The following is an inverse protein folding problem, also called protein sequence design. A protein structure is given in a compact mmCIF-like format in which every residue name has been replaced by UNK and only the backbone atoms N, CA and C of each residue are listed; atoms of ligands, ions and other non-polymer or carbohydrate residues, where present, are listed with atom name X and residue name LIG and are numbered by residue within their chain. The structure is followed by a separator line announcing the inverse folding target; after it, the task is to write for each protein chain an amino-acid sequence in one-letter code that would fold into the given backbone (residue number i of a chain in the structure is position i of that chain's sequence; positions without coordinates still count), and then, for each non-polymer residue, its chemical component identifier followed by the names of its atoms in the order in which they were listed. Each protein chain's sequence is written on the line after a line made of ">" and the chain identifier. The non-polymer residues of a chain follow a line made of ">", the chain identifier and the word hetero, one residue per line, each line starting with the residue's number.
data_IF_301638279608
#
_entry.id   IF_301638279608
#
_cell.length_a   1.000
_cell.length_b   1.000
_cell.length_c   1.000
_cell.angle_alpha   90.00
_cell.angle_beta   90.00
_cell.angle_gamma   90.00
#
_symmetry.space_group_name_H-M   'P 1'
#
loop_
_entity.id
_entity.type
_entity.pdbx_description
1 polymer ?
#
# COMPACT_ATOMS: atom_id res chain seq x y z
N UNK A 1 -26.32 1.63 -79.35
CA UNK A 1 -25.49 2.24 -78.67
C UNK A 1 -26.03 2.59 -77.09
N UNK A 2 -25.86 1.56 -76.02
CA UNK A 2 -26.98 1.87 -75.09
C UNK A 2 -26.67 0.53 -74.08
N UNK A 3 -25.39 -0.13 -74.14
CA UNK A 3 -24.77 -0.67 -72.94
C UNK A 3 -23.73 -0.87 -72.08
N UNK A 4 -23.28 0.51 -71.96
CA UNK A 4 -21.79 1.06 -71.38
C UNK A 4 -22.01 1.30 -70.08
N UNK A 5 -23.15 1.82 -69.83
CA UNK A 5 -23.91 2.92 -68.76
C UNK A 5 -23.97 1.76 -67.01
N UNK A 6 -24.86 1.10 -67.38
CA UNK A 6 -24.81 -0.19 -65.76
C UNK A 6 -23.90 -0.41 -65.40
N UNK A 7 -22.88 -1.11 -65.96
CA UNK A 7 -21.87 -1.83 -65.73
C UNK A 7 -20.90 -0.76 -64.95
N UNK A 8 -20.94 0.34 -64.96
CA UNK A 8 -19.88 1.10 -64.45
C UNK A 8 -20.41 1.64 -62.84
N UNK A 9 -21.85 1.86 -62.10
CA UNK A 9 -22.32 2.30 -61.56
C UNK A 9 -22.68 0.90 -60.48
N UNK A 10 -22.54 -0.43 -60.76
CA UNK A 10 -23.00 -1.70 -59.85
C UNK A 10 -21.09 -1.79 -59.18
N UNK A 11 -20.63 -1.53 -60.25
CA UNK A 11 -18.78 -1.43 -59.52
C UNK A 11 -18.70 -0.39 -58.52
N UNK A 12 -19.23 0.48 -58.74
CA UNK A 12 -18.73 1.91 -57.35
C UNK A 12 -19.61 1.73 -56.29
N UNK A 13 -21.03 1.24 -56.70
CA UNK A 13 -21.78 0.59 -55.19
C UNK A 13 -20.93 -0.08 -54.28
N UNK A 14 -20.40 -1.57 -54.99
CA UNK A 14 -19.47 -2.72 -54.54
C UNK A 14 -18.16 -2.56 -54.03
N UNK A 15 -17.62 -1.37 -54.44
CA UNK A 15 -15.91 -0.88 -53.28
C UNK A 15 -16.62 0.35 -52.75
N UNK A 16 -17.53 0.46 -52.34
CA UNK A 16 -17.85 1.94 -51.31
C UNK A 16 -18.85 0.62 -50.44
N UNK A 17 -19.38 -0.51 -50.47
CA UNK A 17 -19.82 -1.96 -49.50
C UNK A 17 -19.13 -2.10 -48.96
N UNK A 18 -17.68 -2.40 -49.47
CA UNK A 18 -16.70 -3.02 -48.73
C UNK A 18 -15.98 -2.19 -47.52
N UNK A 19 -15.89 -1.21 -47.70
CA UNK A 19 -14.88 -0.22 -47.24
C UNK A 19 -15.42 0.50 -45.94
N UNK A 20 -17.33 -0.29 -45.69
CA UNK A 20 -17.76 0.17 -44.63
C UNK A 20 -17.48 -0.95 -43.45
N UNK A 21 -16.78 -1.95 -44.02
CA UNK A 21 -16.41 -3.17 -43.04
C UNK A 21 -15.65 -3.43 -42.03
N UNK A 22 -14.58 -2.33 -41.81
CA UNK A 22 -13.60 -2.06 -41.34
C UNK A 22 -13.14 -1.07 -39.62
N UNK A 23 -14.64 -0.38 -40.14
CA UNK A 23 -14.19 0.54 -38.43
C UNK A 23 -14.68 -0.04 -37.43
N UNK A 24 -14.98 -1.01 -36.83
CA UNK A 24 -15.97 -1.92 -35.98
C UNK A 24 -15.31 -2.61 -34.47
N UNK A 25 -13.76 -2.32 -34.40
CA UNK A 25 -12.87 -2.90 -33.26
C UNK A 25 -11.36 -2.20 -33.33
N UNK A 26 -11.72 -0.86 -32.46
CA UNK A 26 -10.73 -0.83 -31.43
C UNK A 26 -10.59 -1.39 -30.08
N UNK A 27 -9.38 -2.35 -30.16
CA UNK A 27 -9.48 -3.15 -29.19
C UNK A 27 -9.17 -2.03 -27.87
N UNK A 28 -9.55 -2.97 -26.66
CA UNK A 28 -10.04 -2.66 -24.89
C UNK A 28 -11.29 -1.18 -25.08
N UNK A 29 -12.11 -1.05 -26.54
CA UNK A 29 -13.52 -0.44 -26.16
C UNK A 29 -14.33 -0.67 -25.84
N UNK A 30 -14.89 -2.10 -25.78
CA UNK A 30 -16.02 -3.13 -25.27
C UNK A 30 -15.65 -4.26 -24.99
N UNK A 31 -16.46 -4.12 -23.77
CA UNK A 31 -16.55 -5.56 -22.92
C UNK A 31 -17.55 -6.41 -23.63
N UNK A 32 -17.29 -7.63 -23.99
CA UNK A 32 -18.08 -8.59 -24.75
C UNK A 32 -18.66 -9.94 -23.47
N UNK A 33 -19.89 -10.25 -23.99
CA UNK A 33 -19.86 -10.92 -22.67
C UNK A 33 -20.68 -12.07 -23.40
N UNK A 34 -19.89 -13.45 -22.84
CA UNK A 34 -19.43 -13.55 -21.45
C UNK A 34 -17.76 -12.73 -21.96
N UNK A 35 -17.67 -12.41 -21.13
CA UNK A 35 -16.06 -11.88 -20.60
C UNK A 35 -14.90 -13.42 -21.56
N UNK A 36 -13.87 -12.84 -21.84
CA UNK A 36 -12.98 -14.05 -22.29
C UNK A 36 -11.88 -13.70 -22.31
N UNK A 37 -10.89 -13.97 -21.85
CA UNK A 37 -9.26 -14.08 -22.18
C UNK A 37 -8.71 -15.07 -23.06
N UNK A 38 -8.29 -14.38 -24.26
CA UNK A 38 -7.49 -15.21 -25.28
C UNK A 38 -6.26 -15.69 -24.78
N UNK A 39 -5.55 -16.58 -24.21
CA UNK A 39 -4.33 -17.12 -24.21
C UNK A 39 -3.86 -17.58 -25.51
N UNK A 40 -3.19 -16.56 -26.33
CA UNK A 40 -2.28 -16.72 -27.26
C UNK A 40 -0.67 -16.54 -26.57
N UNK A 41 -0.68 -17.95 -26.32
CA UNK A 41 0.23 -18.74 -25.91
C UNK A 41 1.40 -18.03 -26.82
N UNK A 42 2.99 -17.60 -26.68
CA UNK A 42 3.45 -16.68 -27.51
C UNK A 42 4.30 -17.13 -28.98
N UNK A 43 3.56 -18.14 -29.68
CA UNK A 43 3.96 -18.81 -30.51
C UNK A 43 2.78 -18.23 -31.86
N UNK A 44 3.14 -17.42 -32.99
CA UNK A 44 2.29 -16.94 -33.54
C UNK A 44 1.25 -18.30 -34.34
N UNK A 45 0.92 -19.58 -33.69
CA UNK A 45 0.51 -20.54 -34.47
C UNK A 45 -1.23 -20.04 -34.23
N UNK A 46 -1.90 -20.51 -35.55
CA UNK A 46 -2.97 -20.37 -35.88
C UNK A 46 -4.07 -21.02 -35.24
N UNK A 47 -3.88 -21.42 -34.15
CA UNK A 47 -4.70 -23.06 -33.56
C UNK A 47 -5.47 -21.97 -32.19
N UNK A 48 -6.77 -21.84 -32.34
CA UNK A 48 -7.36 -20.89 -31.43
C UNK A 48 -7.25 -21.61 -30.05
N UNK A 49 -6.30 -21.02 -28.98
CA UNK A 49 -6.68 -21.36 -27.51
C UNK A 49 -7.49 -20.87 -27.26
N UNK A 50 -7.84 -22.18 -25.93
CA UNK A 50 -9.42 -22.07 -25.36
C UNK A 50 -9.71 -20.63 -24.62
N UNK A 51 -10.30 -20.40 -24.98
CA UNK A 51 -11.51 -19.16 -24.70
C UNK A 51 -11.68 -19.62 -23.10
N UNK A 52 -10.52 -18.79 -21.58
CA UNK A 52 -11.44 -18.78 -20.66
C UNK A 52 -12.27 -18.27 -20.63
N UNK A 53 -13.54 -18.30 -20.18
CA UNK A 53 -14.72 -17.51 -20.23
C UNK A 53 -14.66 -16.81 -18.53
N UNK A 54 -14.81 -16.03 -18.41
CA UNK A 54 -14.30 -15.23 -16.83
C UNK A 54 -16.08 -14.67 -16.51
N UNK A 55 -16.63 -15.43 -15.61
CA UNK A 55 -17.52 -15.22 -15.06
C UNK A 55 -17.96 -13.69 -14.46
N UNK A 56 -18.76 -13.20 -14.96
CA UNK A 56 -19.46 -11.96 -14.85
C UNK A 56 -20.55 -12.04 -13.50
N UNK A 57 -20.10 -11.15 -12.24
CA UNK A 57 -21.32 -11.30 -11.22
C UNK A 57 -21.47 -9.82 -10.93
N UNK A 58 -23.09 -9.67 -10.88
CA UNK A 58 -23.40 -8.40 -10.79
C UNK A 58 -23.76 -8.09 -9.36
N UNK A 59 -23.21 -6.60 -9.31
CA UNK A 59 -23.08 -5.90 -8.14
C UNK A 59 -24.87 -5.44 -7.56
N UNK A 60 -24.84 -6.30 -6.82
CA UNK A 60 -26.41 -6.50 -5.93
C UNK A 60 -26.30 -6.83 -4.24
N UNK A 61 -27.15 -6.36 -3.63
CA UNK A 61 -27.38 -6.23 -2.44
C UNK A 61 -27.20 -7.82 -1.43
N UNK A 62 -27.25 -8.74 -2.37
CA UNK A 62 -26.34 -10.07 -1.62
C UNK A 62 -25.06 -10.14 -1.40
N UNK A 63 -24.55 -9.83 -2.79
CA UNK A 63 -23.15 -9.77 -3.07
C UNK A 63 -22.59 -9.29 -2.07
N UNK A 64 -23.08 -7.86 -1.89
CA UNK A 64 -22.63 -6.93 -0.98
C UNK A 64 -22.73 -7.40 0.51
N UNK A 65 -23.70 -7.77 0.92
CA UNK A 65 -23.51 -8.81 2.12
C UNK A 65 -22.93 -9.53 2.40
N UNK A 66 -22.63 -10.46 1.53
CA UNK A 66 -21.77 -11.70 1.73
C UNK A 66 -20.14 -10.79 1.25
N UNK A 67 -19.61 -10.15 1.25
CA UNK A 67 -18.47 -9.65 0.99
C UNK A 67 -18.52 -8.80 2.60
N UNK A 68 -19.38 -8.20 3.02
CA UNK A 68 -18.96 -7.47 4.11
C UNK A 68 -19.22 -7.88 5.30
N UNK A 69 -19.85 -9.22 5.02
CA UNK A 69 -19.80 -10.49 6.05
C UNK A 69 -18.64 -10.95 6.59
N UNK A 70 -17.73 -11.36 5.28
CA UNK A 70 -16.23 -11.64 5.00
C UNK A 70 -15.38 -10.77 5.55
N UNK A 71 -15.57 -9.56 6.07
CA UNK A 71 -15.08 -8.32 6.49
C UNK A 71 -15.40 -8.35 7.79
N UNK A 72 -16.52 -8.49 8.15
CA UNK A 72 -16.86 -8.01 9.93
C UNK A 72 -16.64 -9.13 10.62
N UNK A 73 -15.74 -9.71 10.07
CA UNK A 73 -15.13 -11.36 11.33
C UNK A 73 -14.86 -10.32 12.32
N UNK A 74 -15.02 -10.08 13.78
CA UNK A 74 -14.81 -9.52 15.06
C UNK A 74 -13.13 -9.91 15.10
N UNK A 75 -12.66 -10.82 14.86
CA UNK A 75 -11.66 -11.70 15.17
C UNK A 75 -10.99 -11.10 14.68
N UNK A 76 -9.76 -10.57 14.58
CA UNK A 76 -8.28 -10.19 14.07
C UNK A 76 -7.59 -11.55 13.72
N UNK A 77 -7.08 -10.94 12.13
CA UNK A 77 -5.90 -12.27 11.34
C UNK A 77 -5.40 -13.06 12.73
N UNK A 78 -4.99 -14.03 13.16
CA UNK A 78 -4.19 -14.95 14.01
C UNK A 78 -2.84 -13.99 13.59
N UNK A 79 -2.47 -13.71 13.00
CA UNK A 79 -0.86 -13.13 12.97
C UNK A 79 -0.86 -11.95 13.17
N UNK A 80 -1.58 -10.94 13.47
CA UNK A 80 -1.77 -9.45 14.12
C UNK A 80 -2.01 -9.39 15.23
N UNK A 81 -3.34 -10.34 16.00
CA UNK A 81 -3.30 -10.89 16.88
C UNK A 81 -1.82 -10.94 17.71
N UNK A 82 -1.36 -12.00 17.39
CA UNK A 82 0.27 -12.27 18.26
C UNK A 82 1.11 -11.07 18.20
N UNK A 83 0.92 -9.81 17.69
CA UNK A 83 1.86 -8.60 17.90
C UNK A 83 1.16 -7.81 19.31
N UNK A 84 0.12 -8.16 19.69
CA UNK A 84 -0.54 -7.98 20.80
C UNK A 84 0.18 -8.58 22.34
N UNK A 85 0.99 -7.73 22.91
CA UNK A 85 1.93 -8.53 23.97
C UNK A 85 2.06 -7.90 24.93
N UNK A 86 3.14 -8.03 26.00
CA UNK A 86 3.01 -7.79 27.28
C UNK A 86 4.64 -7.00 26.64
N UNK A 87 5.17 -5.70 27.45
CA UNK A 87 6.67 -5.28 26.71
C UNK A 87 7.84 -5.57 27.30
N UNK A 88 8.19 -5.97 26.75
CA UNK A 88 9.79 -6.64 27.23
C UNK A 88 10.76 -5.55 27.68
N UNK A 89 11.60 -5.89 29.01
CA UNK A 89 12.53 -4.75 29.51
C UNK A 89 13.38 -4.95 28.95
N UNK A 90 14.53 -3.51 28.55
CA UNK A 90 15.42 -3.55 27.70
C UNK A 90 16.44 -4.59 28.35
N UNK A 91 17.19 -5.07 27.45
CA UNK A 91 18.39 -5.98 27.79
C UNK A 91 19.85 -4.94 27.08
N UNK A 92 20.99 -4.51 28.06
CA UNK A 92 21.86 -3.89 27.61
C UNK A 92 22.66 -5.28 26.43
N UNK A 93 23.40 -4.03 25.84
CA UNK A 93 24.17 -5.08 24.12
C UNK A 93 25.50 -4.21 24.16
N UNK A 94 26.09 -5.47 22.54
CA UNK A 94 27.29 -4.23 22.68
C UNK A 94 26.72 -2.89 22.09
N UNK A 95 28.29 -1.81 22.04
CA UNK A 95 27.92 -0.70 21.52
C UNK A 95 27.32 0.33 22.51
N UNK A 96 26.40 -0.54 23.45
CA UNK A 96 25.56 0.91 24.91
C UNK A 96 26.54 1.44 25.36
N UNK A 97 26.47 2.35 26.07
CA UNK A 97 27.50 3.03 27.27
C UNK A 97 26.77 3.24 28.37
N UNK A 98 27.26 2.69 29.42
CA UNK A 98 26.55 2.76 30.77
C UNK A 98 27.58 3.83 31.67
N UNK A 99 26.70 4.35 32.28
CA UNK A 99 27.33 5.51 33.55
C UNK A 99 27.23 4.56 34.76
N UNK A 100 28.28 4.27 35.24
CA UNK A 100 28.18 3.79 36.28
C UNK A 100 29.12 4.86 37.52
N UNK A 101 28.49 4.93 38.81
CA UNK A 101 28.87 5.67 39.80
C UNK A 101 29.08 5.16 40.75
N UNK A 102 29.86 4.99 41.33
CA UNK A 102 30.29 4.33 42.67
C UNK A 102 30.56 5.55 43.95
N UNK A 103 29.27 5.74 45.03
CA UNK A 103 29.65 6.46 45.85
C UNK A 103 30.57 6.81 47.06
N UNK A 104 30.71 7.87 47.15
CA UNK A 104 31.86 8.45 48.30
C UNK A 104 33.46 7.68 47.69
N UNK A 105 33.42 7.23 46.01
CA UNK A 105 34.64 7.31 45.64
C UNK A 105 34.75 7.79 43.87
N UNK A 106 34.73 8.96 44.49
CA UNK A 106 35.13 9.80 43.22
C UNK A 106 36.24 9.83 42.30
N UNK A 107 37.31 9.07 42.99
CA UNK A 107 38.18 8.79 42.20
C UNK A 107 38.11 7.82 40.74
N UNK A 108 36.64 7.22 40.79
CA UNK A 108 36.41 5.76 40.09
C UNK A 108 35.15 6.55 39.13
N UNK A 109 34.65 8.21 39.22
CA UNK A 109 34.06 8.99 38.66
C UNK A 109 34.87 9.54 37.24
N UNK A 110 36.49 9.68 38.08
CA UNK A 110 37.10 10.16 36.75
C UNK A 110 37.44 9.11 35.71
N UNK A 111 37.02 8.09 35.78
CA UNK A 111 37.01 6.77 34.58
C UNK A 111 35.70 7.13 33.64
N UNK A 112 34.99 7.93 33.95
CA UNK A 112 33.74 8.06 32.66
C UNK A 112 34.37 9.09 31.89
N UNK A 113 35.52 9.80 31.96
CA UNK A 113 35.96 10.90 30.84
C UNK A 113 35.12 11.93 31.01
N UNK A 114 35.74 12.91 30.71
CA UNK A 114 35.31 14.39 30.67
C UNK A 114 34.39 14.31 28.97
N UNK A 115 33.04 15.07 29.24
CA UNK A 115 32.28 15.26 27.91
C UNK A 115 33.17 16.71 27.04
N UNK A 116 33.43 16.56 25.71
CA UNK A 116 34.04 16.71 25.11
C UNK A 116 33.13 18.06 24.73
N UNK A 117 33.74 19.32 25.15
CA UNK A 117 33.35 21.00 24.82
C UNK A 117 32.75 20.79 23.82
N UNK A 118 32.81 20.57 22.24
CA UNK A 118 32.23 19.71 21.06
C UNK A 118 31.36 18.95 20.56
N UNK A 119 31.11 18.12 21.38
CA UNK A 119 30.49 17.04 21.49
C UNK A 119 29.15 16.83 20.25
N UNK A 120 29.67 16.26 18.73
CA UNK A 120 28.37 15.93 17.91
C UNK A 120 27.42 15.53 18.30
N UNK A 121 25.89 15.29 18.05
CA UNK A 121 24.94 14.43 18.72
C UNK A 121 24.94 13.15 18.09
N UNK A 122 26.47 12.72 17.33
CA UNK A 122 26.58 11.35 17.27
C UNK A 122 27.61 10.62 18.34
N UNK A 123 28.10 11.88 18.99
CA UNK A 123 28.98 11.36 20.36
C UNK A 123 28.87 10.63 20.94
N UNK A 124 29.46 9.42 21.55
CA UNK A 124 29.09 8.81 22.91
C UNK A 124 29.07 9.58 23.79
N UNK A 125 27.62 9.19 24.36
CA UNK A 125 27.87 10.33 25.88
C UNK A 125 29.19 9.96 27.00
N UNK A 126 29.27 10.37 27.75
CA UNK A 126 30.58 9.72 28.99
C UNK A 126 30.63 8.35 29.47
N UNK A 127 31.09 7.41 29.40
CA UNK A 127 30.89 6.64 30.10
C UNK A 127 31.70 5.27 29.88
N UNK A 128 31.22 3.63 30.36
CA UNK A 128 32.13 3.19 29.91
C UNK A 128 30.77 2.12 28.72
N UNK A 129 31.83 1.98 27.90
CA UNK A 129 31.26 1.26 26.64
C UNK A 129 31.38 -0.17 26.97
N UNK A 130 30.25 -0.57 26.15
CA UNK A 130 30.19 -1.90 26.15
C UNK A 130 30.66 -2.54 24.80
N UNK A 131 31.69 -3.82 24.66
CA UNK A 131 32.36 -3.79 23.53
C UNK A 131 31.87 -5.05 23.19
N UNK A 132 32.44 -5.16 21.85
CA UNK A 132 31.93 -6.41 20.59
C UNK A 132 31.52 -7.85 21.48
N UNK A 133 32.42 -8.06 22.73
CA UNK A 133 32.14 -9.44 23.29
C UNK A 133 30.76 -9.56 24.20
N UNK A 134 30.07 -8.22 24.54
CA UNK A 134 29.07 -8.43 25.45
C UNK A 134 29.55 -7.51 27.15
N UNK A 135 30.71 -7.32 27.05
CA UNK A 135 31.89 -7.05 28.24
C UNK A 135 31.98 -5.30 28.40
N UNK A 136 32.29 -4.89 30.06
CA UNK A 136 32.42 -3.91 30.04
C UNK A 136 33.86 -3.64 31.36
N UNK A 137 34.98 -3.19 30.86
CA UNK A 137 35.91 -3.12 31.94
C UNK A 137 35.64 -1.73 32.94
N UNK A 138 35.54 -2.20 34.40
CA UNK A 138 35.41 -1.38 35.11
C UNK A 138 36.30 -1.31 36.40
N UNK A 139 37.17 -0.05 36.95
CA UNK A 139 38.34 -0.09 37.66
C UNK A 139 37.94 -0.92 38.81
N UNK A 140 39.17 -2.06 39.36
CA UNK A 140 38.74 -2.62 40.81
C UNK A 140 37.81 -4.49 40.15
N UNK A 141 36.69 -3.97 39.72
CA UNK A 141 35.71 -5.14 39.31
C UNK A 141 35.91 -5.94 37.98
N UNK A 142 37.07 -5.00 37.40
CA UNK A 142 37.87 -5.92 36.50
C UNK A 142 36.50 -6.06 34.62
N UNK A 143 36.93 -7.04 34.03
CA UNK A 143 35.67 -7.44 32.80
C UNK A 143 35.21 -7.90 33.41
N UNK A 144 33.77 -7.20 32.98
CA UNK A 144 32.06 -7.52 33.67
C UNK A 144 31.52 -7.83 32.52
N UNK A 145 30.98 -9.12 32.31
CA UNK A 145 29.42 -9.50 31.01
C UNK A 145 28.58 -8.98 31.65
N UNK A 146 28.02 -8.20 30.56
CA UNK A 146 26.66 -7.33 30.81
C UNK A 146 25.78 -7.43 30.02
N UNK A 147 26.25 -7.73 28.58
CA UNK A 147 25.46 -8.13 27.09
C UNK A 147 23.96 -8.93 27.71
N UNK A 148 22.78 -8.85 27.48
CA UNK A 148 22.13 -9.45 28.15
C UNK A 148 20.97 -9.24 29.07
N UNK A 149 21.54 -8.69 29.82
CA UNK A 149 21.20 -8.25 31.38
C UNK A 149 20.52 -6.97 31.58
N UNK A 150 19.37 -6.87 32.18
CA UNK A 150 19.25 -5.90 32.55
C UNK A 150 20.20 -4.71 33.73
N UNK A 151 20.19 -3.67 33.94
CA UNK A 151 20.39 -2.56 34.68
C UNK A 151 20.88 -2.62 35.88
N UNK A 152 19.84 -3.70 36.21
CA UNK A 152 19.36 -4.44 38.02
C UNK A 152 20.34 -5.09 38.39
N UNK A 153 20.29 -6.12 37.16
CA UNK A 153 21.19 -7.39 37.56
C UNK A 153 23.14 -6.68 37.29
N UNK A 154 23.05 -5.85 36.30
CA UNK A 154 24.55 -5.27 36.78
C UNK A 154 25.21 -4.86 37.37
N UNK A 155 23.98 -3.93 37.89
CA UNK A 155 24.43 -3.14 39.42
C UNK A 155 24.44 -4.09 40.65
N UNK A 156 24.12 -4.99 40.76
CA UNK A 156 24.37 -6.35 41.30
C UNK A 156 25.46 -7.13 41.26
N UNK A 157 25.84 -7.09 40.33
CA UNK A 157 26.92 -7.96 40.02
C UNK A 157 28.45 -6.90 40.23
N UNK A 158 28.50 -5.79 40.10
CA UNK A 158 28.77 -4.34 39.67
C UNK A 158 29.19 -4.80 41.83
N UNK A 159 28.17 -4.38 42.30
CA UNK A 159 28.02 -4.39 43.84
C UNK A 159 28.94 -5.88 44.41
N UNK A 160 28.84 -6.91 43.78
CA UNK A 160 29.56 -8.12 44.43
C UNK A 160 31.07 -8.46 44.07
N UNK A 161 31.85 -8.03 42.93
CA UNK A 161 32.80 -7.68 42.36
C UNK A 161 33.42 -6.75 43.45
N UNK A 162 33.03 -5.58 43.35
CA UNK A 162 33.79 -4.36 44.17
C UNK A 162 33.57 -4.52 45.46
N UNK A 163 32.68 -5.34 46.62
CA UNK A 163 32.80 -5.54 48.26
C UNK A 163 34.31 -6.69 48.35
N UNK A 164 35.24 -6.73 46.94
CA UNK A 164 35.97 -7.70 47.39
C UNK A 164 37.30 -6.95 47.79
N UNK A 165 37.08 -4.93 47.29
CA UNK A 165 37.80 -3.81 47.63
C UNK A 165 37.22 -3.10 48.19
N UNK A 166 36.09 -2.69 48.23
CA UNK A 166 35.51 -1.47 49.14
C UNK A 166 34.50 -2.32 49.91
N UNK A 167 34.57 -1.56 51.46
CA UNK A 167 33.18 -2.15 52.43
C UNK A 167 32.31 -1.12 52.03
N UNK A 168 31.13 -2.37 51.52
CA UNK A 168 29.69 -2.02 51.43
C UNK A 168 30.07 -0.92 50.14
N UNK A 169 29.57 -0.76 48.99
CA UNK A 169 29.85 0.35 48.00
C UNK A 169 28.81 0.37 47.19
N UNK A 170 28.41 1.51 47.54
CA UNK A 170 27.36 2.00 46.93
C UNK A 170 26.97 2.45 44.90
N UNK A 171 26.74 1.19 44.41
CA UNK A 171 26.53 1.14 43.37
C UNK A 171 25.47 1.86 42.27
N UNK A 172 25.77 2.62 41.29
CA UNK A 172 24.27 3.27 40.49
C UNK A 172 24.81 2.78 39.02
N UNK A 173 24.16 2.27 38.61
CA UNK A 173 24.25 1.82 37.20
C UNK A 173 23.17 2.34 36.28
N UNK A 174 22.99 2.90 35.13
CA UNK A 174 22.29 3.67 34.16
C UNK A 174 22.84 3.56 32.69
N UNK A 175 21.89 3.37 31.63
CA UNK A 175 22.18 3.61 30.32
C UNK A 175 21.95 4.68 29.65
N UNK A 176 23.70 5.60 29.92
CA UNK A 176 24.09 6.97 29.10
C UNK A 176 23.56 7.00 27.98
N UNK A 177 24.14 5.66 26.72
CA UNK A 177 23.02 5.97 25.30
C UNK A 177 23.13 4.33 25.32
N UNK A 178 21.73 4.69 24.47
CA UNK A 178 21.56 3.54 23.92
C UNK A 178 21.17 3.27 22.54
N UNK A 179 22.38 2.44 22.07
CA UNK A 179 22.86 2.12 20.52
C UNK A 179 23.02 0.81 20.35
N UNK A 180 22.68 -0.32 20.91
CA UNK A 180 22.95 -1.66 20.79
C UNK A 180 21.15 -2.26 19.93
N UNK A 181 20.34 -1.60 19.93
CA UNK A 181 18.61 -1.82 19.72
C UNK A 181 18.23 -0.58 19.54
N UNK A 182 17.99 -1.41 18.20
CA UNK A 182 17.20 0.17 16.70
C UNK A 182 15.95 -0.90 16.53
N UNK A 183 15.28 -0.07 15.74
CA UNK A 183 14.19 -0.44 15.06
C UNK A 183 14.02 1.07 13.56
N UNK A 184 13.73 0.39 12.64
CA UNK A 184 13.74 1.13 11.63
C UNK A 184 12.43 1.44 10.91
N UNK A 185 11.90 2.66 11.12
CA UNK A 185 10.91 3.73 10.17
C UNK A 185 11.06 3.61 9.03
N UNK A 186 10.40 3.43 7.70
CA UNK A 186 10.38 3.95 6.72
C UNK A 186 9.04 3.81 5.37
N UNK A 187 9.12 4.18 4.95
CA UNK A 187 7.74 4.89 3.98
C UNK A 187 7.22 6.38 4.67
N UNK A 188 6.18 6.08 3.94
CA UNK A 188 5.54 7.43 4.24
C UNK A 188 4.88 7.83 5.54
N UNK A 189 6.31 8.21 6.04
CA UNK A 189 6.41 8.75 7.81
C UNK A 189 6.79 10.28 7.03
N UNK A 190 6.98 11.17 8.02
CA UNK A 190 7.46 12.35 7.73
C UNK A 190 9.07 12.15 7.99
N UNK A 191 9.65 11.89 8.75
CA UNK A 191 11.00 11.40 9.35
C UNK A 191 11.28 10.09 9.40
N UNK A 192 11.55 9.26 7.94
CA UNK A 192 12.15 8.17 8.30
C UNK A 192 13.74 7.86 8.37
N UNK A 193 13.90 6.82 9.32
CA UNK A 193 15.24 6.58 9.44
C UNK A 193 14.84 5.30 10.55
N UNK A 194 16.40 5.65 11.42
CA UNK A 194 16.88 4.41 12.88
C UNK A 194 16.05 5.19 14.23
N UNK A 195 15.62 4.22 14.53
CA UNK A 195 15.25 4.60 16.22
C UNK A 195 15.73 3.72 17.32
N UNK A 196 16.68 4.31 17.69
CA UNK A 196 16.86 3.38 19.12
C UNK A 196 15.84 3.00 20.29
N UNK A 197 15.52 2.04 20.64
CA UNK A 197 14.73 1.52 21.72
C UNK A 197 15.60 1.93 23.09
N UNK A 198 14.85 2.43 24.03
CA UNK A 198 15.55 2.79 25.53
C UNK A 198 14.78 1.92 26.71
N UNK A 199 14.97 1.93 27.53
CA UNK A 199 14.18 1.34 28.88
C UNK A 199 12.74 1.67 28.55
N UNK A 200 11.95 2.59 27.91
CA UNK A 200 10.82 2.86 27.59
C UNK A 200 10.60 2.14 26.46
N UNK A 201 9.34 0.76 26.70
CA UNK A 201 9.08 0.06 25.70
C UNK A 201 8.70 0.96 24.50
N UNK A 202 9.15 0.66 23.02
CA UNK A 202 8.46 1.96 22.33
C UNK A 202 7.49 0.25 21.59
N UNK A 203 5.92 1.31 21.64
CA UNK A 203 5.16 0.75 20.71
C UNK A 203 4.82 0.81 19.25
N UNK A 204 4.22 0.97 18.21
CA UNK A 204 4.03 1.10 17.12
C UNK A 204 3.56 2.37 16.52
N UNK A 205 2.78 2.98 17.60
CA UNK A 205 2.58 3.90 17.60
C UNK A 205 3.27 5.32 17.72
N UNK A 206 4.26 5.22 18.50
CA UNK A 206 5.80 5.95 19.52
C UNK A 206 5.95 6.04 18.18
N UNK A 207 6.86 4.80 17.47
CA UNK A 207 7.25 4.54 16.21
C UNK A 207 7.24 5.56 15.67
N UNK A 208 6.32 5.71 15.11
CA UNK A 208 5.46 6.63 14.00
C UNK A 208 5.59 7.75 13.94
N UNK A 209 4.78 8.03 15.70
CA UNK A 209 5.10 9.42 16.27
C UNK A 209 6.61 9.80 16.42
N UNK A 210 7.37 9.31 16.44
CA UNK A 210 9.20 9.84 16.52
C UNK A 210 9.34 9.98 15.16
N UNK A 211 8.87 8.98 14.03
CA UNK A 211 8.95 9.72 12.86
C UNK A 211 8.26 11.03 11.89
N UNK A 212 7.97 11.35 13.23
CA UNK A 212 7.05 12.73 12.36
C UNK A 212 5.87 12.86 12.03
N UNK A 213 4.81 11.39 12.75
CA UNK A 213 3.91 11.07 12.12
C UNK A 213 4.08 10.38 10.64
N UNK A 214 2.38 10.28 10.66
CA UNK A 214 2.19 9.72 9.09
C UNK A 214 2.47 10.70 8.01
N UNK A 215 2.97 10.79 6.54
CA UNK A 215 2.46 11.98 5.89
C UNK A 215 1.62 11.95 4.99
N UNK A 216 0.91 13.07 4.24
CA UNK A 216 0.10 13.31 3.81
C UNK A 216 -0.32 12.18 2.51
N UNK A 217 0.75 11.02 2.37
CA UNK A 217 0.21 10.28 1.22
C UNK A 217 -0.06 8.55 2.10
N UNK A 218 0.44 8.52 3.40
CA UNK A 218 0.21 7.89 3.83
C UNK A 218 -0.81 6.83 3.78
N UNK A 219 -0.63 4.90 3.60
CA UNK A 219 -2.00 4.82 3.66
C UNK A 219 -2.02 3.89 5.36
N UNK A 220 -2.95 4.12 5.79
CA UNK A 220 -2.99 3.86 7.25
C UNK A 220 -3.45 2.53 7.54
N UNK A 221 -3.98 1.73 6.23
CA UNK A 221 -4.41 0.79 6.52
C UNK A 221 -3.68 -0.14 6.04
N UNK A 222 -2.24 -0.06 5.43
CA UNK A 222 -1.44 -0.86 4.98
C UNK A 222 -0.02 -0.20 5.80
N UNK A 223 0.63 -0.83 6.99
CA UNK A 223 1.54 -0.81 7.64
C UNK A 223 2.13 -2.14 7.86
N UNK A 224 3.24 -2.34 7.61
CA UNK A 224 3.75 -3.54 7.41
C UNK A 224 5.08 -3.52 8.34
N UNK A 225 4.76 -4.65 9.11
CA UNK A 225 5.91 -4.80 10.43
C UNK A 225 6.51 -6.03 9.98
N UNK A 226 8.15 -5.56 9.76
CA UNK A 226 8.67 -6.89 9.58
C UNK A 226 9.70 -7.42 10.67
N UNK A 227 9.19 -8.15 11.17
CA UNK A 227 9.77 -9.36 12.14
C UNK A 227 10.47 -10.60 11.62
N UNK A 228 12.40 -11.06 11.83
CA UNK A 228 12.37 -12.17 11.75
C UNK A 228 12.06 -12.45 10.58
N UNK A 229 11.95 -12.28 9.74
CA UNK A 229 11.66 -12.12 8.41
C UNK A 229 10.47 -12.58 7.99
N UNK A 230 9.52 -12.30 8.70
CA UNK A 230 8.00 -12.69 8.68
C UNK A 230 7.08 -11.21 8.76
N UNK A 231 6.88 -10.48 7.47
CA UNK A 231 5.41 -9.72 7.14
C UNK A 231 4.23 -9.61 7.61
N UNK A 232 4.27 -8.37 8.81
CA UNK A 232 2.62 -8.74 9.44
C UNK A 232 1.99 -7.47 8.42
N UNK A 233 0.78 -7.29 7.84
CA UNK A 233 -0.01 -6.11 7.58
C UNK A 233 -0.67 -6.05 8.47
N UNK A 234 -0.59 -4.80 9.36
CA UNK A 234 -1.62 -3.97 10.07
C UNK A 234 -2.37 -2.86 9.42
N UNK A 235 -3.67 -3.32 9.54
CA UNK A 235 -4.63 -2.26 9.28
C UNK A 235 -4.30 -1.03 10.59
N UNK A 236 -4.67 0.02 10.80
CA UNK A 236 -4.32 0.63 12.18
C UNK A 236 -5.59 0.95 12.51
N UNK A 237 -6.39 1.59 11.07
CA UNK A 237 -7.77 2.33 11.34
C UNK A 237 -8.86 1.44 11.62
N UNK A 238 -8.44 -0.33 11.28
CA UNK A 238 -9.79 -0.88 11.80
C UNK A 238 -9.13 -1.65 12.87
N UNK A 239 -7.89 -1.70 13.57
CA UNK A 239 -7.62 -1.82 14.83
C UNK A 239 -8.31 -1.30 15.78
N UNK A 240 -8.41 0.35 15.47
CA UNK A 240 -9.25 1.23 16.21
C UNK A 240 -10.69 1.16 16.04
N UNK A 241 -10.94 1.11 14.81
CA UNK A 241 -12.83 0.43 14.64
C UNK A 241 -13.13 -0.82 15.69
N UNK A 242 -12.05 -1.45 16.00
CA UNK A 242 -12.47 -2.64 16.32
C UNK A 242 -12.36 -2.81 18.23
N UNK A 243 -11.66 -1.24 18.74
CA UNK A 243 -11.27 -1.08 19.87
C UNK A 243 -10.44 -1.28 20.21
N UNK A 244 -9.15 -1.74 19.58
CA UNK A 244 -7.60 -2.48 19.82
C UNK A 244 -6.87 -1.27 19.74
N UNK A 245 -6.25 -0.92 20.97
CA UNK A 245 -5.41 0.12 21.02
C UNK A 245 -4.28 -0.38 20.01
N UNK A 246 -3.95 0.08 19.16
CA UNK A 246 -2.39 0.02 18.69
C UNK A 246 -1.07 0.29 18.96
N UNK A 247 -1.21 1.16 20.03
CA UNK A 247 -0.42 1.36 21.51
C UNK A 247 0.23 0.45 22.11
N UNK A 248 -0.47 -1.14 22.20
CA UNK A 248 -0.11 -2.39 22.81
C UNK A 248 0.85 -3.10 21.31
N UNK A 249 0.36 -3.15 20.72
CA UNK A 249 1.70 -3.22 19.53
C UNK A 249 3.32 -2.56 20.33
N UNK A 250 4.33 -4.02 20.48
CA UNK A 250 5.75 -3.50 21.22
C UNK A 250 6.66 -4.24 19.88
N UNK A 251 7.38 -2.70 19.71
CA UNK A 251 8.54 -3.11 18.84
C UNK A 251 9.90 -4.06 19.37
N UNK A 252 10.55 -4.50 18.58
CA UNK A 252 11.96 -5.40 18.89
C UNK A 252 13.06 -4.80 18.22
N UNK A 253 14.20 -4.80 18.77
CA UNK A 253 15.09 -5.13 18.32
C UNK A 253 15.13 -5.32 16.61
N UNK A 254 16.07 -4.72 15.41
CA UNK A 254 15.60 -5.13 14.63
C UNK A 254 14.45 -4.86 13.97
N UNK A 255 13.04 -4.68 14.31
CA UNK A 255 11.85 -4.48 13.37
C UNK A 255 11.88 -3.74 12.65
N UNK A 256 11.55 -3.58 11.11
CA UNK A 256 11.38 -2.75 10.63
C UNK A 256 10.07 -2.28 10.07
N UNK A 257 10.02 -1.18 10.16
CA UNK A 257 8.41 -0.80 10.21
C UNK A 257 8.11 0.52 8.77
N UNK A 258 7.21 -0.57 7.88
CA UNK A 258 7.25 0.27 6.87
C UNK A 258 5.61 1.14 6.52
N UNK A 259 5.15 2.30 6.56
CA UNK A 259 4.69 2.53 6.21
C UNK A 259 3.79 2.61 4.37
N UNK A 260 3.28 2.16 3.72
CA UNK A 260 2.77 2.07 2.39
C UNK A 260 1.82 3.53 1.80
N UNK A 261 2.55 3.57 0.59
CA UNK A 261 1.79 4.99 -0.02
C UNK A 261 0.17 4.35 -0.56
N UNK A 262 -0.73 5.78 -0.66
CA UNK A 262 -1.50 5.73 -1.03
C UNK A 262 -1.78 4.82 -3.06
N UNK A 263 -0.78 5.24 -3.52
CA UNK A 263 -0.31 5.62 -4.45
C UNK A 263 -0.06 3.91 -5.02
N UNK A 264 0.37 3.25 -4.13
CA UNK A 264 0.51 1.77 -4.37
C UNK A 264 -1.06 1.04 -4.07
N UNK A 265 -2.02 1.39 -3.61
CA UNK A 265 -3.69 1.46 -3.38
C UNK A 265 -4.18 1.58 -4.62
N UNK A 266 -3.69 2.60 -5.68
CA UNK A 266 -4.73 3.29 -6.80
C UNK A 266 -5.66 2.71 -7.38
N UNK A 267 -6.57 2.84 -7.59
CA UNK A 267 -7.42 2.14 -8.54
C UNK A 267 -7.50 2.87 -9.89
N UNK A 268 -7.93 2.16 -10.94
CA UNK A 268 -7.58 2.59 -12.39
C UNK A 268 -8.96 2.60 -13.17
N UNK A 269 -9.29 3.93 -13.21
CA UNK A 269 -11.27 4.82 -13.41
C UNK A 269 -10.39 4.54 -15.13
N UNK A 270 -11.42 3.90 -15.98
CA UNK A 270 -11.09 4.22 -17.69
C UNK A 270 -12.74 4.04 -18.37
N UNK A 271 -12.90 4.46 -19.58
CA UNK A 271 -13.53 4.27 -20.57
C UNK A 271 -13.99 5.54 -20.29
N UNK A 272 -15.99 5.77 -20.74
CA UNK A 272 -16.52 6.70 -20.89
C UNK A 272 -16.73 7.56 -19.59
N UNK A 273 -15.66 8.35 -19.19
CA UNK A 273 -15.32 9.14 -18.18
C UNK A 273 -14.65 10.15 -18.16
N UNK A 274 -15.10 11.28 -17.34
CA UNK A 274 -14.99 12.72 -17.60
C UNK A 274 -13.63 12.73 -17.92
N UNK A 275 -12.93 11.79 -16.85
CA UNK A 275 -11.57 12.55 -16.54
C UNK A 275 -11.11 10.98 -16.71
N UNK A 276 -10.44 10.06 -17.11
CA UNK A 276 -9.51 8.88 -16.75
C UNK A 276 -8.54 9.32 -15.99
N UNK A 277 -8.73 8.39 -14.87
CA UNK A 277 -7.32 8.59 -14.33
C UNK A 277 -7.36 7.29 -13.34
N UNK A 278 -6.20 7.23 -12.18
CA UNK A 278 -5.71 6.65 -11.08
C UNK A 278 -6.01 7.22 -9.86
N UNK A 279 -7.36 6.52 -9.41
CA UNK A 279 -7.86 7.31 -8.09
C UNK A 279 -7.48 6.73 -6.95
N UNK A 280 -6.84 7.55 -5.97
CA UNK A 280 -6.63 6.80 -4.41
C UNK A 280 -7.15 6.93 -3.60
N UNK A 281 -7.01 5.94 -2.61
CA UNK A 281 -8.09 5.28 -1.40
C UNK A 281 -8.27 6.79 -0.76
N UNK A 282 -8.51 6.96 0.26
CA UNK A 282 -8.73 7.44 1.62
C UNK A 282 -7.39 7.54 2.64
N UNK A 283 -7.28 8.07 3.57
CA UNK A 283 -6.03 7.24 4.08
C UNK A 283 -6.15 6.32 5.49
N UNK A 284 -7.45 5.92 5.39
CA UNK A 284 -8.07 5.02 5.77
C UNK A 284 -7.73 3.25 5.08
N UNK A 285 -7.93 3.64 3.77
CA UNK A 285 -7.69 2.43 2.96
C UNK A 285 -8.49 2.40 1.92
N UNK A 286 -9.81 2.91 2.42
CA UNK A 286 -11.43 2.82 1.97
C UNK A 286 -11.03 4.19 0.65
N UNK A 287 -12.00 3.14 -0.64
CA UNK A 287 -12.19 3.55 -1.82
C UNK A 287 -13.55 2.87 -2.54
N UNK A 288 -14.79 3.83 -2.53
CA UNK A 288 -15.84 3.20 -2.67
C UNK A 288 -15.67 3.52 -4.76
N UNK A 289 -16.79 2.16 -5.33
CA UNK A 289 -17.09 2.67 -6.38
C UNK A 289 -17.70 4.01 -6.97
N UNK A 290 -18.51 4.12 -6.13
CA UNK A 290 -19.26 6.00 -6.28
C UNK A 290 -18.35 6.83 -6.10
N UNK A 291 -17.23 6.61 -5.10
CA UNK A 291 -16.69 7.87 -4.70
C UNK A 291 -15.36 8.02 -6.44
N UNK A 292 -14.93 6.66 -6.53
CA UNK A 292 -13.83 6.40 -7.44
C UNK A 292 -14.46 7.04 -9.26
N UNK A 293 -15.83 6.76 -9.30
CA UNK A 293 -16.77 7.43 -10.60
C UNK A 293 -16.64 8.90 -10.17
N UNK A 294 -16.90 9.53 -9.06
CA UNK A 294 -17.12 11.11 -8.69
C UNK A 294 -15.61 11.34 -9.00
N UNK A 295 -14.81 10.75 -8.29
CA UNK A 295 -13.17 11.78 -8.58
C UNK A 295 -12.80 11.70 -9.81
N UNK A 296 -13.40 10.78 -10.67
CA UNK A 296 -12.84 10.62 -12.45
C UNK A 296 -13.85 11.66 -13.28
N UNK A 297 -14.66 12.25 -12.19
CA UNK A 297 -15.06 13.58 -12.79
C UNK A 297 -16.66 13.08 -13.35
N UNK A 298 -17.17 11.91 -12.93
CA UNK A 298 -18.53 11.22 -13.36
C UNK A 298 -18.48 10.82 -14.62
N UNK A 299 -19.13 10.07 -15.10
CA UNK A 299 -19.62 9.51 -16.64
C UNK A 299 -19.54 10.55 -17.37
N UNK A 300 -19.05 10.22 -18.85
CA UNK A 300 -19.14 11.09 -19.55
C UNK A 300 -21.27 11.17 -20.29
N UNK A 301 -21.87 12.01 -20.14
CA UNK A 301 -23.16 12.25 -20.60
C UNK A 301 -23.41 12.37 -21.89
N UNK A 302 -22.20 12.15 -22.67
CA UNK A 302 -22.38 12.03 -24.12
C UNK A 302 -22.19 10.89 -24.56
N UNK A 303 -21.15 10.01 -23.91
CA UNK A 303 -20.84 8.98 -24.52
C UNK A 303 -20.82 7.22 -24.47
N UNK A 304 -20.90 7.83 -22.46
CA UNK A 304 -21.55 6.97 -21.41
C UNK A 304 -22.68 5.63 -21.61
N UNK A 305 -22.41 5.17 -21.52
CA UNK A 305 -23.03 3.65 -21.36
C UNK A 305 -23.35 3.06 -19.57
N UNK A 306 -24.24 3.97 -19.17
CA UNK A 306 -24.49 3.97 -17.37
C UNK A 306 -24.57 2.62 -17.46
N UNK A 307 -25.32 1.99 -18.05
CA UNK A 307 -25.46 0.31 -17.69
C UNK A 307 -24.29 -0.86 -17.57
N UNK A 308 -23.22 0.10 -18.30
CA UNK A 308 -22.34 -0.90 -18.76
C UNK A 308 -21.30 -0.17 -17.92
N UNK A 309 -21.26 -0.46 -15.97
CA UNK A 309 -20.16 -0.36 -15.07
C UNK A 309 -19.91 -1.54 -14.85
N UNK A 310 -18.33 -1.60 -14.89
CA UNK A 310 -17.71 -3.00 -14.36
C UNK A 310 -16.68 -2.28 -13.78
N UNK A 311 -16.09 -3.60 -12.42
CA UNK A 311 -15.08 -3.36 -12.07
C UNK A 311 -14.03 -5.07 -12.33
N UNK A 312 -13.22 -4.93 -12.50
CA UNK A 312 -11.90 -5.63 -12.71
C UNK A 312 -11.27 -5.90 -12.18
N UNK A 313 -10.96 -6.79 -11.01
CA UNK A 313 -10.37 -7.64 -10.02
C UNK A 313 -9.26 -8.52 -10.31
N UNK A 314 -7.93 -8.75 -9.23
CA UNK A 314 -6.94 -9.42 -9.85
C UNK A 314 -6.61 -9.58 -11.28
N UNK A 315 -6.42 -8.34 -12.10
CA UNK A 315 -6.70 -8.21 -13.31
C UNK A 315 -5.11 -8.67 -13.61
N UNK A 316 -4.11 -9.00 -12.61
CA UNK A 316 -3.09 -9.64 -13.17
C UNK A 316 -2.72 -11.13 -12.81
N UNK A 317 -3.72 -11.69 -12.01
CA UNK A 317 -3.72 -13.10 -11.86
C UNK A 317 -4.59 -13.84 -12.79
N UNK A 318 -4.07 -15.57 -12.80
CA UNK A 318 -4.59 -16.27 -13.71
C UNK A 318 -6.31 -16.46 -13.73
N UNK A 319 -7.04 -15.91 -12.56
CA UNK A 319 -8.17 -15.63 -12.18
C UNK A 319 -8.92 -14.27 -11.94
N UNK A 320 -9.10 -13.53 -13.33
CA UNK A 320 -9.33 -12.63 -12.87
C UNK A 320 -11.04 -12.25 -12.23
N UNK A 321 -11.73 -11.65 -11.58
CA UNK A 321 -13.15 -11.19 -11.53
C UNK A 321 -13.47 -10.08 -11.79
N UNK A 322 -14.87 -10.36 -12.61
CA UNK A 322 -15.28 -9.24 -13.04
C UNK A 322 -16.81 -9.09 -12.58
N UNK A 323 -16.82 -7.71 -11.73
CA UNK A 323 -18.30 -7.28 -11.37
C UNK A 323 -18.80 -6.64 -12.41
N UNK A 324 -20.20 -6.37 -12.27
CA UNK A 324 -20.81 -5.51 -13.22
C UNK A 324 -22.26 -4.79 -12.87
N UNK A 325 -22.22 -3.66 -12.83
CA UNK A 325 -23.43 -2.63 -12.18
C UNK A 325 -24.53 -2.12 -13.00
N UNK A 326 -25.55 -2.27 -13.30
CA UNK A 326 -26.45 -1.36 -14.21
C UNK A 326 -26.45 0.02 -13.43
N UNK A 327 -25.86 0.99 -13.09
CA UNK A 327 -25.87 2.37 -12.84
C UNK A 327 -27.23 2.98 -13.74
N UNK A 328 -28.00 2.66 -13.82
CA UNK A 328 -28.54 3.83 -14.58
C UNK A 328 -29.75 4.34 -13.93
N UNK A 329 -30.57 3.80 -13.21
CA UNK A 329 -30.34 4.22 -11.82
C UNK A 329 -30.09 4.86 -10.48
N UNK A 330 -30.40 5.90 -9.60
CA UNK A 330 -29.92 6.40 -8.70
C UNK A 330 -29.50 5.18 -7.91
N UNK A 331 -30.64 4.33 -7.22
CA UNK A 331 -30.63 3.49 -6.40
C UNK A 331 -29.58 2.75 -6.82
N UNK A 332 -28.87 2.13 -7.67
CA UNK A 332 -27.67 1.69 -8.00
C UNK A 332 -26.33 2.43 -7.55
N UNK A 333 -26.73 3.53 -7.65
CA UNK A 333 -25.48 4.45 -6.98
C UNK A 333 -25.17 3.87 -5.54
N UNK A 334 -26.79 4.15 -4.86
CA UNK A 334 -26.37 3.28 -3.13
C UNK A 334 -25.18 1.94 -3.41
N UNK A 335 -25.50 1.19 -4.11
CA UNK A 335 -25.43 -0.27 -4.42
C UNK A 335 -23.09 0.34 -4.58
N UNK A 336 -23.32 0.98 -5.80
CA UNK A 336 -21.79 1.43 -5.59
C UNK A 336 -21.39 2.34 -4.94
N UNK A 337 -21.62 2.63 -3.90
CA UNK A 337 -21.27 3.41 -2.25
C UNK A 337 -21.30 2.15 -1.78
N UNK A 338 -21.74 1.11 -1.27
CA UNK A 338 -21.44 0.09 -0.56
C UNK A 338 -20.09 -0.63 -1.01
N UNK A 339 -20.03 -0.75 -2.56
CA UNK A 339 -18.99 -1.42 -3.37
C UNK A 339 -17.63 -1.16 -2.80
N UNK A 340 -16.86 -1.65 -1.76
CA UNK A 340 -15.45 -1.15 -1.14
C UNK A 340 -14.37 -2.11 -3.00
N UNK A 341 -13.56 -1.21 -3.62
CA UNK A 341 -12.40 -1.34 -4.20
C UNK A 341 -11.37 -1.42 -3.65
N UNK A 342 -10.56 -2.61 -4.26
CA UNK A 342 -9.71 -3.15 -3.57
C UNK A 342 -8.01 -2.63 -4.57
N UNK A 343 -7.13 -2.42 -3.84
CA UNK A 343 -5.80 -2.03 -4.87
C UNK A 343 -5.90 -2.41 -5.86
N UNK A 344 -5.34 -1.63 -7.42
CA UNK A 344 -5.58 -2.02 -8.45
C UNK A 344 -6.76 -2.65 -9.38
N UNK A 345 -7.86 -2.76 -8.34
CA UNK A 345 -9.21 -2.37 -9.32
C UNK A 345 -9.30 -1.84 -10.71
N UNK A 346 -9.87 -2.02 -11.66
CA UNK A 346 -9.84 -1.44 -12.91
C UNK A 346 -11.28 -1.14 -12.71
N UNK A 347 -11.58 -0.28 -12.59
CA UNK A 347 -13.36 0.43 -13.39
C UNK A 347 -13.13 0.58 -14.81
N UNK A 348 -13.72 0.50 -15.52
CA UNK A 348 -14.26 0.86 -16.62
C UNK A 348 -16.02 0.67 -16.88
N UNK A 349 -15.93 1.88 -17.65
CA UNK A 349 -17.09 2.42 -17.98
C UNK A 349 -17.27 2.16 -19.54
N UNK A 350 -18.11 1.70 -19.67
CA UNK A 350 -18.47 1.12 -21.56
C UNK A 350 -18.96 2.45 -21.85
N UNK A 351 -19.34 2.06 -23.70
CA UNK A 351 -19.68 3.19 -24.62
C UNK A 351 -21.26 2.78 -25.05
N UNK A 352 -22.19 3.75 -24.81
CA UNK A 352 -23.13 3.68 -25.55
C UNK A 352 -23.63 3.68 -27.11
N UNK A 353 -24.27 2.84 -27.57
CA UNK A 353 -24.68 2.46 -28.94
C UNK A 353 -24.85 3.62 -29.80
N UNK A 354 -25.63 5.07 -29.17
CA UNK A 354 -25.22 5.79 -29.92
C UNK A 354 -24.62 6.65 -30.20
N UNK A 355 -22.99 6.48 -29.57
CA UNK A 355 -21.98 6.77 -29.75
C UNK A 355 -21.15 6.47 -31.21
N UNK A 356 -21.41 4.96 -31.09
CA UNK A 356 -20.82 4.12 -32.40
C UNK A 356 -21.72 4.62 -33.79
N UNK A 357 -22.69 4.89 -33.38
CA UNK A 357 -23.40 5.90 -34.59
C UNK A 357 -22.83 6.93 -34.97
N UNK A 358 -22.96 7.79 -34.00
CA UNK A 358 -22.23 9.16 -34.50
C UNK A 358 -20.63 9.39 -34.77
N UNK A 359 -20.01 8.10 -34.45
CA UNK A 359 -18.67 8.07 -35.02
C UNK A 359 -18.64 7.60 -36.44
N UNK A 360 -19.37 6.74 -36.44
CA UNK A 360 -19.85 6.45 -38.06
C UNK A 360 -19.56 7.81 -39.50
N UNK A 361 -21.13 8.44 -38.00
CA UNK A 361 -21.82 9.47 -39.16
C UNK A 361 -20.77 10.31 -39.23
N UNK A 362 -20.13 10.69 -38.40
CA UNK A 362 -18.87 11.65 -38.45
C UNK A 362 -17.95 11.17 -39.13
N UNK A 363 -17.60 10.31 -39.67
CA UNK A 363 -16.59 9.60 -40.55
C UNK A 363 -16.96 9.60 -42.00
N UNK A 364 -18.31 9.55 -41.79
CA UNK A 364 -19.44 9.27 -43.55
C UNK A 364 -19.12 10.73 -43.75
N UNK A 365 -19.49 11.52 -42.80
CA UNK A 365 -20.22 13.21 -43.46
C UNK A 365 -19.27 13.74 -44.27
N UNK A 366 -18.02 13.90 -44.11
CA UNK A 366 -16.99 14.23 -44.99
C UNK A 366 -16.97 13.94 -46.30
N UNK A 367 -17.06 12.22 -46.47
CA UNK A 367 -17.21 11.79 -47.67
C UNK A 367 -18.54 12.28 -48.38
N UNK A 368 -19.93 12.44 -47.84
CA UNK A 368 -21.10 12.71 -48.09
C UNK A 368 -20.91 14.09 -48.54
N UNK A 369 -20.86 14.85 -48.36
CA UNK A 369 -20.16 16.35 -48.64
C UNK A 369 -19.01 16.05 -49.91
N UNK A 370 -18.37 15.50 -49.85
CA UNK A 370 -16.97 15.79 -50.56
C UNK A 370 -18.17 15.00 -52.08
N UNK A 371 -19.20 13.96 -52.11
CA UNK A 371 -19.53 13.44 -53.05
C UNK A 371 -21.20 14.46 -53.78
N UNK A 372 -21.42 15.30 -52.52
CA UNK A 372 -22.40 16.01 -52.97
C UNK A 372 -21.94 17.52 -53.53
N UNK A 373 -20.57 17.65 -53.48
CA UNK A 373 -20.22 18.94 -53.85
C UNK A 373 -19.39 18.65 -54.86
N UNK A 374 -19.01 17.47 -54.99
CA UNK A 374 -18.55 16.62 -56.81
C UNK A 374 -19.93 17.01 -58.37
N UNK A 375 -20.64 16.07 -57.73
CA UNK A 375 -22.02 16.32 -58.30
C UNK A 375 -22.42 17.47 -58.44
N UNK A 376 -22.62 18.80 -58.08
CA UNK A 376 -23.22 20.22 -58.14
C UNK A 376 -22.04 20.86 -59.11
N UNK A 377 -20.76 20.78 -58.58
CA UNK A 377 -19.92 20.79 -59.76
C UNK A 377 -19.24 20.54 -61.09
N UNK A 378 -20.60 19.31 -61.32
CA UNK A 378 -20.53 18.49 -62.32
C UNK A 378 -21.82 18.91 -63.67
N UNK A 379 -22.30 19.90 -63.12
CA UNK A 379 -23.84 20.26 -63.60
C UNK A 379 -23.47 21.92 -64.75
#
# INVERSE_FOLDING_TARGET
>A
MSSLGIRTGSLLVFATATLLSGCGSVPGQRMITPAAIQDTGGDYSTEPSAQQQIPITDINLALLRKMNAAQSSMALPPQTAALFGKPTAYKVGPGDVLQIVVWDHPELAAALGQPAQNAKTTDAAPGFLIDENGDVQFPYAGTVHVAGKDVASIQKELHRRLSNVYQKPEVTVRVASFRNAQVYVDGEVRTPGAQSLNDIPMSLTTAISLGGGFSGNADRSRVDLIRNGVTYQINVDDLIKRGRNPSDIYLQAGDMLRVASREDSGVYVMGEVNKPATIMPMRNGSLTLSQAISDSGSFDSNTAAARQLFVIRNSTSDSPQVYHLDATSPVSMLLANQFELQPKDVVYVGQGGLVRFNRVLNLLLPAINAAVTGAVLAK
#
